data_IF_741837853633
#
_entry.id   IF_741837853633
#
_cell.length_a   1.000
_cell.length_b   1.000
_cell.length_c   1.000
_cell.angle_alpha   90.00
_cell.angle_beta   90.00
_cell.angle_gamma   90.00
#
_symmetry.space_group_name_H-M   'P 1'
#
loop_
_entity.id
_entity.type
_entity.pdbx_description
1 polymer ?
#
# COMPACT_ATOMS: atom_id res chain seq x y z
N UNK A 1 -26.61 28.07 -29.43
CA UNK A 1 -26.74 27.11 -29.67
C UNK A 1 -25.47 26.51 -28.70
N UNK A 2 -25.82 25.89 -27.21
CA UNK A 2 -24.57 26.00 -26.94
C UNK A 2 -23.97 24.67 -26.78
N UNK A 3 -22.39 24.39 -27.22
CA UNK A 3 -21.79 23.40 -27.48
C UNK A 3 -21.75 22.54 -26.49
N UNK A 4 -22.60 21.08 -26.36
CA UNK A 4 -22.30 20.40 -25.39
C UNK A 4 -20.53 19.40 -26.06
N UNK A 5 -19.97 19.70 -24.89
CA UNK A 5 -18.72 19.16 -24.49
C UNK A 5 -18.81 17.55 -24.50
N UNK A 6 -18.28 16.66 -25.61
CA UNK A 6 -18.58 15.18 -25.48
C UNK A 6 -18.39 15.14 -24.26
N UNK A 7 -18.86 13.81 -23.49
CA UNK A 7 -18.55 13.48 -22.39
C UNK A 7 -17.49 12.29 -22.30
N UNK A 8 -16.98 11.71 -23.70
CA UNK A 8 -15.78 11.40 -24.14
C UNK A 8 -14.58 11.83 -23.90
N UNK A 9 -14.48 13.48 -24.17
CA UNK A 9 -13.30 14.19 -24.21
C UNK A 9 -13.22 14.36 -22.46
N UNK A 10 -14.33 14.98 -21.83
CA UNK A 10 -14.18 14.68 -20.65
C UNK A 10 -13.45 13.45 -19.43
N UNK A 11 -13.81 12.24 -19.99
CA UNK A 11 -13.21 11.02 -19.49
C UNK A 11 -11.40 10.87 -20.09
N UNK A 12 -10.96 11.31 -21.35
CA UNK A 12 -9.91 11.76 -21.92
C UNK A 12 -8.95 12.37 -20.94
N UNK A 13 -9.84 13.57 -20.41
CA UNK A 13 -8.99 14.65 -19.65
C UNK A 13 -8.58 13.62 -18.43
N UNK A 14 -9.32 12.81 -17.92
CA UNK A 14 -9.29 12.68 -16.06
C UNK A 14 -7.82 11.50 -16.81
N UNK A 15 -7.65 10.81 -17.77
CA UNK A 15 -6.77 10.18 -17.57
C UNK A 15 -5.45 10.44 -18.49
N UNK A 16 -4.97 12.02 -17.84
CA UNK A 16 -3.77 12.56 -17.90
C UNK A 16 -3.28 12.98 -16.52
N UNK A 17 -3.69 12.40 -15.51
CA UNK A 17 -2.58 12.66 -14.50
C UNK A 17 -2.10 11.86 -13.44
N UNK A 18 -0.75 10.80 -14.51
CA UNK A 18 -0.04 10.85 -13.57
C UNK A 18 1.29 11.35 -14.13
N UNK A 19 2.06 12.11 -13.17
CA UNK A 19 3.11 12.64 -13.78
C UNK A 19 3.86 12.03 -14.29
N UNK A 20 4.64 12.10 -15.46
CA UNK A 20 5.67 11.21 -15.88
C UNK A 20 6.89 11.87 -15.02
N UNK A 21 8.39 11.46 -15.78
CA UNK A 21 9.82 10.88 -15.29
C UNK A 21 9.71 12.64 -14.90
N UNK A 22 9.66 12.93 -16.36
CA UNK A 22 10.44 15.04 -16.47
C UNK A 22 9.37 15.27 -15.46
N UNK A 23 7.93 15.26 -15.38
CA UNK A 23 7.51 16.15 -14.78
C UNK A 23 7.60 15.88 -12.97
N UNK A 24 8.11 15.28 -12.23
CA UNK A 24 8.73 14.71 -11.30
C UNK A 24 10.21 15.37 -11.20
N UNK A 25 11.01 14.94 -12.19
CA UNK A 25 12.67 15.44 -12.16
C UNK A 25 12.21 16.98 -11.98
N UNK A 26 11.64 17.94 -12.79
CA UNK A 26 11.65 19.03 -12.96
C UNK A 26 11.07 19.54 -11.93
N UNK A 27 10.19 18.95 -10.89
CA UNK A 27 9.28 20.07 -9.66
C UNK A 27 10.32 20.51 -8.83
N UNK A 28 10.20 21.54 -8.54
CA UNK A 28 11.13 22.58 -8.11
C UNK A 28 11.30 22.33 -6.35
N UNK A 29 10.02 21.26 -5.91
CA UNK A 29 10.17 21.23 -4.47
C UNK A 29 10.39 19.57 -4.55
N UNK A 30 10.82 18.95 -5.38
CA UNK A 30 11.37 17.56 -5.46
C UNK A 30 12.43 17.15 -4.15
N UNK A 31 13.19 17.83 -4.29
CA UNK A 31 14.40 18.14 -3.55
C UNK A 31 14.06 18.22 -1.85
N UNK A 32 13.26 19.02 -1.44
CA UNK A 32 12.27 19.10 -0.30
C UNK A 32 11.72 17.55 0.25
N UNK A 33 10.90 17.56 -1.10
CA UNK A 33 10.11 16.41 -0.78
C UNK A 33 10.83 14.72 0.22
N UNK A 34 12.17 14.62 -0.77
CA UNK A 34 12.80 13.89 -0.58
C UNK A 34 13.27 14.09 0.64
N UNK A 35 13.50 15.21 1.08
CA UNK A 35 14.57 15.18 2.11
C UNK A 35 13.42 15.18 3.12
N UNK A 36 12.02 15.35 3.32
CA UNK A 36 11.26 15.46 4.11
C UNK A 36 10.66 13.90 4.35
N UNK A 37 10.95 13.25 3.24
CA UNK A 37 10.70 11.67 3.14
C UNK A 37 11.70 10.90 4.00
N UNK A 38 13.08 11.38 3.85
CA UNK A 38 14.35 10.65 3.85
C UNK A 38 13.63 11.24 5.73
N UNK A 39 13.87 12.06 6.30
CA UNK A 39 13.82 12.45 7.66
C UNK A 39 12.37 11.30 8.53
N UNK A 40 11.51 11.29 7.77
CA UNK A 40 10.51 10.98 8.22
C UNK A 40 10.83 9.05 8.31
N UNK A 41 11.95 8.43 7.30
CA UNK A 41 12.06 7.09 7.31
C UNK A 41 13.28 7.38 8.60
N UNK A 42 14.13 7.92 8.51
CA UNK A 42 15.03 8.01 10.15
C UNK A 42 14.06 7.72 11.29
N UNK A 43 13.30 8.60 11.32
CA UNK A 43 12.48 8.71 12.79
C UNK A 43 11.53 7.38 12.73
N UNK A 44 11.07 6.56 11.60
CA UNK A 44 10.33 5.75 11.51
C UNK A 44 11.46 4.60 11.91
N UNK A 45 12.46 4.81 11.65
CA UNK A 45 13.75 3.82 11.78
C UNK A 45 14.20 3.88 13.27
N UNK A 46 14.34 5.39 14.31
CA UNK A 46 14.89 5.48 15.00
C UNK A 46 13.95 5.11 16.46
N UNK A 47 12.57 4.90 15.57
CA UNK A 47 11.42 4.39 17.12
C UNK A 47 10.95 3.13 16.82
N UNK A 48 11.47 2.22 15.29
CA UNK A 48 10.70 0.79 15.24
C UNK A 48 11.70 0.28 14.31
N UNK A 49 13.04 0.06 14.46
CA UNK A 49 14.01 -0.67 13.46
C UNK A 49 13.19 -1.74 12.51
N UNK A 50 12.28 -2.84 13.30
CA UNK A 50 11.34 -3.28 12.26
C UNK A 50 10.38 -2.83 11.45
N UNK A 51 9.62 -1.95 11.98
CA UNK A 51 8.99 -1.16 11.10
C UNK A 51 9.70 -0.62 9.83
N UNK A 52 10.66 0.12 10.07
CA UNK A 52 11.61 0.83 9.36
C UNK A 52 12.05 -0.25 8.26
N UNK A 53 12.44 -1.69 8.65
CA UNK A 53 12.72 -2.40 7.75
C UNK A 53 11.98 -2.91 6.39
N UNK A 54 10.84 -2.71 6.17
CA UNK A 54 9.50 -2.32 5.23
C UNK A 54 9.82 -1.93 4.21
N UNK A 55 10.31 -0.69 4.51
CA UNK A 55 11.51 0.47 3.60
C UNK A 55 12.39 0.17 3.15
N UNK A 56 13.17 -0.78 4.01
CA UNK A 56 14.74 -0.92 3.32
C UNK A 56 14.64 -1.67 2.07
N UNK A 57 13.84 -2.10 1.42
CA UNK A 57 14.20 -2.81 -0.18
C UNK A 57 12.64 -1.96 -0.97
N UNK A 58 12.65 -1.76 -2.32
CA UNK A 58 11.84 -1.51 -3.15
C UNK A 58 10.85 -1.89 -3.11
N UNK A 59 11.25 -3.66 -2.93
CA UNK A 59 10.05 -5.07 -3.47
C UNK A 59 9.47 -4.79 -2.22
N UNK A 60 9.94 -4.72 -0.71
CA UNK A 60 9.37 -4.96 0.98
C UNK A 60 8.35 -3.55 1.00
N UNK A 61 8.63 -2.52 0.16
CA UNK A 61 7.84 -1.38 0.01
C UNK A 61 6.63 -1.21 -0.70
N UNK A 62 6.72 -2.01 -1.78
CA UNK A 62 5.96 -2.49 -2.69
C UNK A 62 4.65 -3.42 -2.08
N UNK A 63 5.54 -4.56 -1.52
CA UNK A 63 4.48 -5.16 -1.14
C UNK A 63 3.73 -4.79 0.62
N UNK A 64 4.43 -3.82 1.35
CA UNK A 64 3.77 -3.01 2.21
C UNK A 64 2.28 -2.25 1.53
N UNK A 65 2.80 -1.55 0.81
CA UNK A 65 1.49 -0.71 -0.39
C UNK A 65 0.44 -1.47 -0.73
N UNK A 66 0.85 -2.49 -1.08
CA UNK A 66 -0.11 -3.79 -1.79
C UNK A 66 -1.28 -4.25 -0.40
N UNK A 67 -0.58 -4.36 0.67
CA UNK A 67 -0.94 -4.41 2.07
C UNK A 67 -2.46 -3.23 2.22
N UNK A 68 -1.62 -2.78 2.32
CA UNK A 68 -2.30 -1.19 2.99
C UNK A 68 -3.44 -0.78 1.80
N UNK A 69 -3.64 -0.83 0.93
CA UNK A 69 -4.39 -0.29 -0.55
C UNK A 69 -5.51 -1.75 -0.64
N UNK A 70 -5.10 -2.81 0.14
CA UNK A 70 -6.43 -3.88 0.35
C UNK A 70 -6.95 -3.66 1.52
N UNK A 71 -6.11 -3.08 2.34
CA UNK A 71 -7.06 -2.62 3.91
C UNK A 71 -8.15 -1.66 3.22
N UNK A 72 -7.39 -0.39 2.98
CA UNK A 72 -8.13 0.53 2.60
C UNK A 72 -9.20 0.41 1.67
N UNK A 73 -9.01 -0.63 0.97
CA UNK A 73 -10.31 -0.84 -0.25
C UNK A 73 -11.26 -1.59 0.19
N UNK A 74 -11.08 -2.32 1.73
CA UNK A 74 -11.80 -3.29 2.13
C UNK A 74 -13.34 -2.18 1.86
N UNK A 75 -14.14 -3.15 1.80
CA UNK A 75 -15.64 -2.81 1.97
C UNK A 75 -16.18 -3.98 2.86
N UNK A 76 -16.77 -3.61 4.44
CA UNK A 76 -17.35 -4.01 5.17
C UNK A 76 -18.56 -5.52 4.54
N UNK A 77 -19.17 -4.66 3.54
CA UNK A 77 -20.50 -5.60 3.08
C UNK A 77 -20.40 -6.74 2.50
N UNK A 78 -19.02 -6.60 1.52
CA UNK A 78 -17.97 -7.87 0.79
C UNK A 78 -16.96 -8.63 1.19
N UNK A 79 -17.45 -9.61 1.84
CA UNK A 79 -16.12 -11.11 1.77
C UNK A 79 -14.88 -11.30 1.08
N UNK A 80 -15.24 -10.66 -0.28
CA UNK A 80 -14.46 -10.87 -1.23
C UNK A 80 -13.27 -10.08 -1.00
N UNK A 81 -13.54 -8.19 -0.71
CA UNK A 81 -12.80 -7.43 -0.52
C UNK A 81 -11.94 -7.51 1.17
N UNK A 82 -11.91 -8.81 1.35
CA UNK A 82 -11.30 -8.67 2.68
C UNK A 82 -9.47 -8.85 2.71
N UNK A 83 -8.76 -8.68 3.10
CA UNK A 83 -7.64 -8.56 2.69
C UNK A 83 -7.14 -10.24 3.66
N UNK A 84 -6.50 -11.38 3.19
CA UNK A 84 -6.44 -12.98 3.60
C UNK A 84 -4.97 -12.90 3.03
N UNK A 85 -4.65 -13.69 3.52
CA UNK A 85 -2.78 -14.64 3.17
C UNK A 85 -2.74 -14.48 1.77
N UNK A 86 -4.22 -15.61 1.17
CA UNK A 86 -4.40 -16.01 0.25
C UNK A 86 -4.37 -14.94 -0.90
N UNK A 87 -5.39 -14.43 -0.60
CA UNK A 87 -5.51 -13.47 -1.95
C UNK A 87 -4.44 -11.99 -1.43
N UNK A 88 -3.71 -11.65 -0.66
CA UNK A 88 -2.41 -10.53 -0.74
C UNK A 88 -1.13 -11.72 -2.04
N UNK A 89 -1.25 -12.55 -1.31
CA UNK A 89 -0.29 -13.71 -2.33
C UNK A 89 -0.95 -13.59 -3.82
N UNK A 90 -1.69 -13.91 -3.87
CA UNK A 90 -2.18 -13.53 -5.43
C UNK A 90 -2.22 -12.23 -6.04
N UNK A 91 -2.70 -11.14 -5.36
CA UNK A 91 -2.47 -9.39 -5.90
C UNK A 91 -0.83 -9.27 -6.20
N UNK A 92 -0.08 -9.49 -5.14
CA UNK A 92 1.87 -9.75 -5.33
C UNK A 92 1.53 -10.80 -6.66
N UNK A 93 1.57 -11.68 -6.99
CA UNK A 93 2.17 -12.33 -7.92
C UNK A 93 1.95 -12.10 -9.24
N UNK A 94 -0.14 -11.55 -9.06
CA UNK A 94 -0.26 -11.14 -10.63
C UNK A 94 0.06 -9.61 -11.23
N UNK A 95 0.62 -8.57 -10.24
CA UNK A 95 1.16 -8.20 -10.30
C UNK A 95 2.58 -7.62 -10.21
N UNK A 96 3.64 -9.20 -10.15
CA UNK A 96 4.98 -9.14 -10.91
C UNK A 96 5.51 -8.32 -9.69
N UNK A 97 5.10 -7.98 -8.53
CA UNK A 97 5.84 -7.68 -7.35
C UNK A 97 6.78 -8.06 -6.79
N UNK A 98 6.27 -9.57 -6.24
CA UNK A 98 7.15 -10.89 -5.75
C UNK A 98 6.59 -12.30 -6.13
N UNK A 99 7.45 -13.22 -5.71
CA UNK A 99 7.13 -14.04 -5.72
C UNK A 99 5.73 -14.95 -4.50
N UNK A 100 5.63 -15.87 -4.74
CA UNK A 100 4.51 -16.24 -3.95
C UNK A 100 5.15 -16.57 -2.52
N UNK A 101 6.25 -17.36 -2.05
CA UNK A 101 6.95 -17.50 -1.30
C UNK A 101 7.57 -16.29 -0.41
N UNK A 102 8.00 -15.25 -1.58
CA UNK A 102 8.32 -14.16 -0.76
C UNK A 102 7.50 -13.06 -0.16
N UNK A 103 6.16 -13.21 -0.79
CA UNK A 103 4.72 -12.71 -0.24
C UNK A 103 4.71 -13.51 1.01
N UNK A 104 4.40 -14.56 1.36
CA UNK A 104 4.00 -15.84 2.21
C UNK A 104 4.66 -14.53 3.39
N UNK A 105 6.15 -15.19 3.49
CA UNK A 105 7.40 -14.98 4.28
C UNK A 105 7.08 -13.51 4.57
N UNK A 106 6.89 -12.28 3.81
CA UNK A 106 6.20 -11.23 4.17
C UNK A 106 5.62 -11.29 5.26
N UNK A 107 4.20 -11.67 4.88
CA UNK A 107 3.11 -11.26 5.61
C UNK A 107 3.23 -12.56 7.03
N UNK A 108 3.90 -13.21 7.07
CA UNK A 108 4.00 -14.07 8.70
C UNK A 108 5.43 -13.32 9.22
N UNK A 109 6.09 -12.43 8.56
CA UNK A 109 7.00 -11.45 9.53
C UNK A 109 6.17 -10.19 10.00
N UNK A 110 5.31 -9.52 9.26
CA UNK A 110 4.39 -8.60 9.59
C UNK A 110 3.16 -9.20 10.86
N UNK A 111 3.38 -10.25 10.75
CA UNK A 111 2.47 -10.71 11.96
C UNK A 111 3.72 -11.00 13.41
N UNK A 112 4.23 -11.48 12.83
CA UNK A 112 5.61 -12.06 13.74
C UNK A 112 5.92 -10.53 14.55
N UNK A 113 6.23 -9.61 13.91
CA UNK A 113 6.46 -8.29 14.65
C UNK A 113 4.73 -7.04 14.77
N UNK A 114 4.40 -7.91 14.96
CA UNK A 114 2.78 -7.18 15.35
C UNK A 114 2.55 -5.64 14.68
N UNK A 115 2.71 -5.76 13.37
CA UNK A 115 2.80 -5.11 12.05
C UNK A 115 1.20 -5.26 11.53
N UNK A 116 0.83 -6.44 11.45
CA UNK A 116 -0.70 -6.59 10.78
C UNK A 116 -0.97 -8.07 12.34
N UNK A 117 -2.42 -8.09 12.20
CA UNK A 117 -3.19 -8.93 13.29
C UNK A 117 -4.18 -9.74 12.45
N UNK A 118 -4.88 -10.51 12.60
CA UNK A 118 -6.09 -10.96 12.27
C UNK A 118 -6.94 -10.84 13.29
N UNK A 119 -7.96 -10.16 12.12
CA UNK A 119 -9.15 -9.40 12.83
C UNK A 119 -10.19 -10.47 13.30
N UNK A 120 -10.60 -10.39 14.63
CA UNK A 120 -11.17 -10.87 15.56
C UNK A 120 -12.62 -11.07 14.86
N UNK A 121 -13.49 -12.47 14.91
CA UNK A 121 -14.63 -12.39 14.68
C UNK A 121 -15.34 -12.90 13.77
N UNK A 122 -13.87 -12.67 12.47
CA UNK A 122 -13.85 -13.49 11.05
C UNK A 122 -14.70 -14.79 10.99
N UNK A 123 -14.89 -15.06 9.94
CA UNK A 123 -15.56 -16.81 9.63
C UNK A 123 -13.93 -17.25 9.67
N UNK A 124 -13.97 -18.14 10.46
CA UNK A 124 -12.74 -18.89 11.22
C UNK A 124 -12.45 -19.43 9.63
N UNK A 125 -12.62 -19.63 8.75
CA UNK A 125 -12.02 -20.26 7.77
C UNK A 125 -10.99 -19.24 6.87
N UNK A 126 -11.64 -17.96 6.63
CA UNK A 126 -10.78 -17.08 5.76
C UNK A 126 -9.83 -15.79 6.93
N UNK A 127 -9.89 -16.44 7.64
CA UNK A 127 -8.56 -15.46 8.52
C UNK A 127 -8.18 -14.23 8.24
N UNK A 128 -9.26 -13.26 7.96
CA UNK A 128 -9.04 -11.70 7.61
C UNK A 128 -8.03 -11.31 8.19
N UNK A 129 -7.05 -10.41 7.52
CA UNK A 129 -6.00 -9.63 8.01
C UNK A 129 -6.05 -7.82 8.12
N UNK A 130 -6.03 -7.24 9.43
CA UNK A 130 -5.28 -5.87 9.32
C UNK A 130 -4.22 -5.56 9.50
N UNK A 131 -3.65 -4.42 9.45
CA UNK A 131 -2.83 -3.50 9.96
C UNK A 131 -3.13 -3.08 11.61
N UNK A 132 -1.96 -3.34 12.36
CA UNK A 132 -2.21 -3.09 13.60
C UNK A 132 -3.11 -1.54 13.87
N UNK A 133 -3.29 -1.10 15.14
CA UNK A 133 -3.63 0.05 15.12
C UNK A 133 -2.48 1.13 15.65
N UNK A 134 -1.36 0.37 16.70
CA UNK A 134 -0.03 1.06 16.83
C UNK A 134 0.74 0.92 14.98
N UNK A 135 0.32 0.40 14.04
CA UNK A 135 1.36 0.46 12.72
C UNK A 135 0.52 1.35 11.87
N UNK A 136 -1.29 1.75 11.82
CA UNK A 136 -1.46 3.30 11.25
C UNK A 136 -1.17 4.24 12.70
N UNK A 137 -1.61 4.55 13.83
CA UNK A 137 -0.74 5.87 14.18
C UNK A 137 0.44 6.34 13.86
N UNK A 138 1.43 5.67 13.49
CA UNK A 138 2.85 5.57 13.19
C UNK A 138 2.91 6.49 11.89
N UNK A 139 1.18 6.37 10.53
CA UNK A 139 2.06 6.58 9.64
C UNK A 139 1.10 8.40 9.47
N UNK A 140 0.35 8.28 10.69
CA UNK A 140 -0.77 9.57 10.34
C UNK A 140 -0.53 10.41 11.80
#
# INVERSE_FOLDING_TARGET
MGNATSPSEVIQSIGRSALNLEDIAGHPALHRYVQEQSQSLIRIYEESPRLASIFATQQRWLLGHVGLAMHFRRDPNDRRKELTVSRFIEVVHKNAVASRNTADAFIKEMLHYNIAEYVAGGDGRTHPLQPTAATIERFT
#
